data_IF_473408402756
#
_entry.id   IF_473408402756
#
_cell.length_a   1.000
_cell.length_b   1.000
_cell.length_c   1.000
_cell.angle_alpha   90.00
_cell.angle_beta   90.00
_cell.angle_gamma   90.00
#
_symmetry.space_group_name_H-M   'P 1'
#
loop_
_entity.id
_entity.type
_entity.pdbx_description
1 polymer ?
#
# COMPACT_ATOMS: atom_id res chain seq x y z
N UNK A 1 0.19 -24.05 -4.01
CA UNK A 1 0.26 -22.75 -3.65
C UNK A 1 -0.88 -21.78 -3.57
N UNK A 2 -1.25 -21.25 -4.20
CA UNK A 2 -2.80 -20.71 -4.46
C UNK A 2 -4.18 -21.40 -3.20
N UNK A 3 -4.08 -22.67 -2.76
CA UNK A 3 -4.29 -22.77 -1.30
C UNK A 3 -4.39 -22.83 -0.13
N UNK A 4 -3.15 -21.76 -0.32
CA UNK A 4 -2.05 -21.62 0.72
C UNK A 4 -2.18 -20.09 1.06
N UNK A 5 -2.54 -19.32 0.18
CA UNK A 5 -3.22 -17.70 0.45
C UNK A 5 -4.28 -18.15 0.86
N UNK A 6 -5.37 -18.82 -0.19
CA UNK A 6 -6.84 -19.35 0.65
C UNK A 6 -6.85 -19.45 2.19
N UNK A 7 -6.00 -20.93 2.30
CA UNK A 7 -5.99 -20.72 3.87
C UNK A 7 -6.03 -19.78 4.73
N UNK A 8 -5.25 -19.46 4.46
CA UNK A 8 -3.94 -18.28 5.29
C UNK A 8 -5.70 -16.93 5.28
N UNK A 9 -6.04 -16.10 4.60
CA UNK A 9 -6.95 -15.88 4.46
C UNK A 9 -7.84 -15.78 5.56
N UNK A 10 -8.68 -16.97 5.32
CA UNK A 10 -9.54 -17.67 6.21
C UNK A 10 -9.46 -17.74 7.58
N UNK A 11 -7.77 -17.75 7.92
CA UNK A 11 -7.28 -18.05 9.10
C UNK A 11 -7.59 -16.43 9.65
N UNK A 12 -7.40 -15.50 8.73
CA UNK A 12 -6.94 -13.96 8.81
C UNK A 12 -8.66 -13.25 9.31
N UNK A 13 -9.89 -13.82 8.70
CA UNK A 13 -10.40 -13.87 8.55
C UNK A 13 -11.22 -14.18 10.06
N UNK A 14 -10.68 -15.56 10.58
CA UNK A 14 -11.47 -16.10 11.80
C UNK A 14 -10.53 -14.99 12.84
N UNK A 15 -9.45 -14.48 12.83
CA UNK A 15 -8.81 -14.08 13.63
C UNK A 15 -9.56 -12.78 14.08
N UNK A 16 -10.42 -12.08 13.35
CA UNK A 16 -11.51 -10.84 12.87
C UNK A 16 -10.57 -10.06 12.45
N UNK A 17 -9.56 -9.84 11.71
CA UNK A 17 -8.51 -9.19 10.69
C UNK A 17 -10.17 -8.20 9.90
N UNK A 18 -9.62 -6.91 9.58
CA UNK A 18 -10.38 -6.20 9.33
C UNK A 18 -10.31 -6.02 7.27
N UNK A 19 -9.09 -6.52 7.16
CA UNK A 19 -8.51 -6.16 6.23
C UNK A 19 -7.26 -7.10 5.73
N UNK A 20 -7.44 -7.55 4.21
CA UNK A 20 -6.37 -8.59 3.77
C UNK A 20 -5.44 -7.85 2.74
N UNK A 21 -4.21 -7.08 2.61
CA UNK A 21 -3.37 -7.60 1.35
C UNK A 21 -2.71 -8.36 0.55
N UNK A 22 -2.86 -8.46 0.00
CA UNK A 22 -1.98 -9.13 -1.32
C UNK A 22 -0.82 -8.63 -1.89
N UNK A 23 0.63 -9.54 -1.36
CA UNK A 23 2.36 -8.89 -1.49
C UNK A 23 2.29 -9.84 -3.21
N UNK A 24 2.09 -8.40 -3.78
CA UNK A 24 2.32 -8.68 -5.32
C UNK A 24 3.80 -7.25 -5.92
N UNK A 25 4.76 -7.76 -4.98
CA UNK A 25 5.66 -6.41 -5.19
C UNK A 25 7.00 -6.58 -4.66
N UNK A 26 8.35 -6.14 -4.84
CA UNK A 26 9.22 -6.20 -4.04
C UNK A 26 9.87 -7.63 -4.37
N UNK A 27 9.46 -7.63 -5.68
CA UNK A 27 10.66 -9.02 -6.11
C UNK A 27 9.98 -10.44 -5.46
N UNK A 28 9.15 -10.82 -4.79
CA UNK A 28 8.04 -12.08 -4.07
C UNK A 28 7.38 -12.74 -5.23
N UNK A 29 7.13 -13.98 -4.82
CA UNK A 29 6.43 -14.46 -5.58
C UNK A 29 5.68 -14.07 -6.49
N UNK A 30 4.94 -13.46 -6.30
CA UNK A 30 3.69 -13.28 -7.10
C UNK A 30 4.18 -11.70 -8.01
N UNK A 31 5.14 -11.22 -7.56
CA UNK A 31 6.37 -10.30 -8.51
C UNK A 31 7.26 -10.74 -9.23
N UNK A 32 7.31 -11.79 -8.97
CA UNK A 32 8.83 -12.53 -9.64
C UNK A 32 7.81 -13.40 -10.92
N UNK A 33 6.31 -13.77 -10.87
CA UNK A 33 5.42 -14.06 -12.11
C UNK A 33 5.03 -12.89 -12.84
N UNK A 34 5.30 -11.42 -12.63
CA UNK A 34 4.64 -10.25 -13.41
C UNK A 34 6.02 -10.08 -13.99
N UNK A 35 7.22 -9.83 -13.39
CA UNK A 35 8.57 -9.29 -13.75
C UNK A 35 9.05 -10.46 -14.58
N UNK A 36 9.34 -10.07 -16.39
CA UNK A 36 10.04 -10.83 -17.19
C UNK A 36 11.42 -10.99 -16.94
N UNK A 37 12.09 -10.63 -16.00
CA UNK A 37 13.61 -10.41 -15.62
C UNK A 37 13.45 -11.71 -14.53
N UNK A 38 12.06 -11.99 -14.00
CA UNK A 38 12.38 -13.41 -13.35
C UNK A 38 11.35 -14.58 -13.77
N UNK A 39 10.58 -14.57 -14.29
CA UNK A 39 9.76 -14.89 -15.38
C UNK A 39 9.81 -15.64 -16.94
N UNK A 40 10.73 -16.39 -17.03
CA UNK A 40 11.69 -16.94 -18.11
C UNK A 40 10.76 -18.08 -18.55
N UNK A 41 9.58 -18.28 -17.74
CA UNK A 41 8.41 -19.53 -18.46
C UNK A 41 8.05 -19.25 -19.79
N UNK A 42 7.86 -20.53 -20.64
CA UNK A 42 7.60 -20.50 -22.37
C UNK A 42 5.93 -21.37 -21.68
N UNK A 43 5.40 -21.38 -20.53
CA UNK A 43 3.96 -21.66 -20.30
C UNK A 43 2.95 -20.84 -20.56
N UNK A 44 1.67 -20.82 -19.92
CA UNK A 44 0.65 -20.14 -20.06
C UNK A 44 0.67 -18.94 -18.53
N UNK A 45 2.00 -19.33 -17.86
CA UNK A 45 1.96 -17.78 -17.34
C UNK A 45 3.69 -17.49 -17.28
N UNK A 46 4.12 -17.47 -18.65
CA UNK A 46 5.27 -16.55 -18.77
C UNK A 46 5.10 -15.87 -20.44
N UNK A 47 6.06 -15.44 -20.56
CA UNK A 47 6.34 -14.52 -21.99
C UNK A 47 5.09 -13.11 -21.65
N UNK A 48 4.31 -13.14 -22.50
CA UNK A 48 3.02 -12.04 -22.53
C UNK A 48 2.78 -11.88 -21.34
N UNK A 49 2.15 -10.15 -21.34
CA UNK A 49 2.07 -9.44 -19.88
C UNK A 49 0.55 -10.43 -19.71
N UNK A 50 -0.31 -10.78 -20.21
CA UNK A 50 -1.46 -11.46 -20.05
C UNK A 50 -0.82 -13.16 -19.26
N UNK A 51 -0.16 -13.57 -20.04
CA UNK A 51 0.51 -14.71 -19.08
C UNK A 51 0.96 -14.58 -17.42
N UNK A 52 2.27 -13.37 -17.81
CA UNK A 52 2.60 -13.62 -16.18
C UNK A 52 1.57 -12.79 -15.10
N UNK A 53 0.74 -11.99 -15.66
CA UNK A 53 -0.33 -11.51 -14.52
C UNK A 53 -1.71 -12.64 -14.35
N UNK A 54 -1.32 -13.90 -14.79
CA UNK A 54 -2.65 -14.94 -14.85
C UNK A 54 -2.12 -15.78 -13.31
N UNK A 55 -1.34 -15.84 -12.69
CA UNK A 55 -0.74 -16.67 -11.31
C UNK A 55 -1.33 -15.63 -10.24
N UNK A 56 -1.14 -13.87 -10.72
CA UNK A 56 -1.13 -13.03 -9.46
C UNK A 56 -2.79 -13.22 -9.40
N UNK A 57 -3.34 -12.54 -11.05
CA UNK A 57 -4.53 -12.42 -10.59
C UNK A 57 -5.73 -13.70 -10.18
N UNK A 58 -4.94 -14.96 -10.61
CA UNK A 58 -5.88 -16.24 -9.97
C UNK A 58 -5.30 -15.97 -8.36
N UNK A 59 -4.50 -15.79 -7.72
CA UNK A 59 -4.12 -15.59 -6.44
C UNK A 59 -5.41 -14.83 -6.02
N UNK A 60 -5.59 -14.04 -6.65
CA UNK A 60 -6.28 -12.46 -6.26
C UNK A 60 -8.07 -12.98 -5.98
N UNK A 61 -8.02 -13.46 -7.51
CA UNK A 61 -9.29 -14.20 -7.11
C UNK A 61 -9.90 -15.35 -6.45
N UNK A 62 -9.09 -16.36 -6.34
CA UNK A 62 -8.76 -17.21 -5.04
C UNK A 62 -9.55 -16.75 -3.69
N UNK A 63 -8.41 -16.25 -3.36
CA UNK A 63 -8.50 -15.36 -1.95
C UNK A 63 -9.55 -14.05 -2.23
N UNK A 64 -10.24 -13.82 -3.09
CA UNK A 64 -11.53 -12.74 -2.78
C UNK A 64 -12.37 -13.76 -2.59
N UNK A 65 -12.96 -15.11 -3.61
CA UNK A 65 -13.65 -15.89 -2.94
C UNK A 65 -13.73 -16.27 -1.29
N UNK A 66 -12.55 -16.69 -1.75
CA UNK A 66 -12.68 -17.41 0.05
C UNK A 66 -12.59 -16.18 1.09
N UNK A 67 -12.62 -15.56 1.01
CA UNK A 67 -12.92 -14.19 2.45
C UNK A 67 -14.87 -13.68 2.58
N UNK A 68 -14.94 -13.42 3.68
CA UNK A 68 -16.26 -12.76 3.71
C UNK A 68 -16.51 -11.48 3.20
N UNK A 69 -17.45 -11.12 2.45
CA UNK A 69 -17.87 -10.39 1.55
C UNK A 69 -17.19 -8.80 2.30
N UNK A 70 -17.43 -8.56 3.68
CA UNK A 70 -17.20 -6.97 4.22
C UNK A 70 -15.85 -7.07 4.74
N UNK A 71 -14.80 -8.38 4.58
CA UNK A 71 -13.28 -7.87 4.22
C UNK A 71 -13.16 -7.49 3.14
N UNK A 72 -12.71 -6.18 2.97
CA UNK A 72 -11.76 -5.75 1.77
C UNK A 72 -10.39 -6.23 1.62
N UNK A 73 -9.91 -6.34 0.64
CA UNK A 73 -8.69 -7.24 -0.22
C UNK A 73 -8.61 -6.32 -1.10
N UNK A 74 -7.13 -5.45 -0.61
CA UNK A 74 -5.98 -4.92 -1.45
C UNK A 74 -5.25 -5.73 -1.93
N UNK A 75 -4.43 -4.75 -2.47
CA UNK A 75 -3.02 -5.35 -3.33
C UNK A 75 -1.82 -4.64 -3.22
N UNK A 76 -0.77 -5.01 -2.91
CA UNK A 76 0.72 -4.61 -2.97
C UNK A 76 1.41 -4.30 -4.16
N UNK A 77 1.68 -3.39 -5.18
CA UNK A 77 2.23 -3.55 -6.31
C UNK A 77 3.39 -2.82 -6.42
N UNK A 78 4.80 -3.61 -6.70
CA UNK A 78 5.93 -2.56 -7.80
C UNK A 78 5.46 -2.28 -8.85
N UNK A 79 5.91 -0.99 -8.90
CA UNK A 79 5.12 0.15 -10.30
C UNK A 79 5.95 0.12 -11.25
N UNK A 80 7.20 -0.40 -11.25
CA UNK A 80 8.24 -0.23 -11.57
C UNK A 80 9.41 -1.24 -11.22
N UNK A 81 10.46 -2.47 -11.97
CA UNK A 81 11.43 -2.85 -11.38
C UNK A 81 12.51 -1.69 -11.64
N UNK A 82 12.57 -0.75 -12.49
CA UNK A 82 13.91 0.16 -12.37
C UNK A 82 14.98 -0.43 -12.89
N UNK A 83 14.44 -1.55 -14.05
CA UNK A 83 15.78 -1.68 -14.95
C UNK A 83 14.91 -2.02 -15.90
N UNK A 84 15.84 -1.83 -17.47
CA UNK A 84 15.17 -1.70 -18.75
C UNK A 84 14.65 -2.66 -19.03
N UNK A 85 13.32 -2.98 -19.52
CA UNK A 85 13.10 -4.67 -20.36
C UNK A 85 12.21 -5.18 -18.77
N UNK A 86 12.08 -4.50 -17.75
CA UNK A 86 11.70 -5.35 -17.05
C UNK A 86 9.83 -4.71 -16.38
N UNK A 87 9.42 -4.70 -15.62
CA UNK A 87 7.82 -4.48 -14.78
C UNK A 87 8.17 -2.89 -15.02
N UNK A 88 6.74 -2.31 -15.60
CA UNK A 88 7.43 -0.63 -15.82
C UNK A 88 5.77 -0.73 -15.61
N UNK A 89 5.38 1.11 -15.51
CA UNK A 89 3.94 1.97 -14.97
C UNK A 89 2.72 1.24 -15.63
N UNK A 90 3.66 1.37 -17.10
CA UNK A 90 2.08 1.12 -18.20
C UNK A 90 1.55 -0.47 -17.81
N UNK A 91 2.40 -1.71 -17.44
CA UNK A 91 2.34 -2.62 -17.28
C UNK A 91 1.44 -3.00 -15.97
N UNK A 92 1.48 -1.80 -14.77
CA UNK A 92 1.08 -1.80 -13.85
C UNK A 92 -0.38 -1.32 -13.83
N UNK A 93 -0.28 -0.57 -14.33
CA UNK A 93 -1.48 0.52 -15.16
C UNK A 93 -2.64 -0.31 -15.31
N UNK A 94 -2.15 -1.70 -16.55
CA UNK A 94 -3.11 -2.84 -16.97
C UNK A 94 -3.60 -3.48 -15.64
N UNK A 95 -2.78 -3.84 -15.35
CA UNK A 95 -2.97 -4.96 -13.94
C UNK A 95 -3.66 -4.16 -12.58
N UNK A 96 -3.63 -3.04 -12.45
CA UNK A 96 -4.59 -2.20 -11.97
C UNK A 96 -5.39 -2.27 -12.00
N UNK A 97 -6.03 -2.02 -13.49
CA UNK A 97 -7.46 -2.03 -14.18
C UNK A 97 -7.77 -3.57 -14.04
N UNK A 98 -7.55 -4.36 -14.18
CA UNK A 98 -7.90 -5.96 -14.11
C UNK A 98 -8.48 -6.25 -12.81
N UNK A 99 -7.55 -5.92 -11.63
CA UNK A 99 -7.59 -5.93 -10.51
C UNK A 99 -8.69 -5.13 -9.60
N UNK A 100 -9.30 -4.01 -10.19
CA UNK A 100 -10.16 -2.99 -9.93
C UNK A 100 -11.60 -3.72 -10.50
N UNK A 101 -11.57 -4.17 -11.74
CA UNK A 101 -12.56 -4.79 -12.30
C UNK A 101 -13.10 -6.34 -11.68
N UNK A 102 -11.91 -7.25 -10.89
CA UNK A 102 -12.58 -7.89 -9.50
C UNK A 102 -12.69 -7.78 -8.40
N UNK A 103 -13.24 -6.22 -8.29
CA UNK A 103 -13.57 -5.79 -6.86
C UNK A 103 -12.05 -5.64 -6.11
N UNK A 104 -10.88 -5.27 -6.55
CA UNK A 104 -9.81 -5.06 -5.47
C UNK A 104 -10.00 -3.30 -4.77
N UNK A 105 -9.98 -3.49 -3.43
CA UNK A 105 -10.35 -2.46 -2.46
C UNK A 105 -9.80 -1.38 -1.94
N UNK A 106 -8.16 -1.82 -2.77
CA UNK A 106 -7.14 -0.66 -2.72
C UNK A 106 -5.78 -1.14 -3.80
N UNK A 107 -5.24 0.10 -4.34
CA UNK A 107 -4.16 -0.44 -4.20
C UNK A 107 -2.50 0.01 -3.32
N UNK A 108 -2.04 -0.67 -3.02
CA UNK A 108 -0.81 0.27 -2.53
C UNK A 108 0.41 -0.14 -3.37
N UNK A 109 0.91 1.25 -3.57
CA UNK A 109 2.37 1.44 -4.71
C UNK A 109 3.38 1.69 -4.02
N UNK A 110 4.20 0.77 -4.06
CA UNK A 110 5.77 0.99 -4.26
C UNK A 110 6.31 0.42 -5.46
N UNK A 111 7.72 0.23 -5.34
CA UNK A 111 8.53 0.10 -6.67
C UNK A 111 9.76 -0.85 -6.05
N UNK A 112 10.00 -1.51 -7.11
CA UNK A 112 11.72 -2.36 -7.54
C UNK A 112 11.31 -3.46 -6.34
N UNK A 113 12.50 -4.45 -6.30
CA UNK A 113 12.94 -5.50 -5.40
C UNK A 113 13.21 -6.55 -5.95
N UNK A 114 12.63 -6.77 -7.72
CA UNK A 114 13.02 -8.00 -8.34
C UNK A 114 14.89 -8.12 -8.60
N UNK A 115 15.42 -7.34 -8.72
CA UNK A 115 16.66 -6.98 -9.85
C UNK A 115 17.88 -6.54 -9.03
N UNK A 116 19.10 -6.74 -8.60
CA UNK A 116 19.94 -5.76 -7.94
C UNK A 116 20.80 -5.16 -9.20
N UNK A 117 20.16 -5.17 -10.30
CA UNK A 117 20.35 -3.83 -11.40
C UNK A 117 19.39 -2.76 -11.36
N UNK A 118 18.73 -2.28 -10.31
CA UNK A 118 17.93 -1.35 -10.48
C UNK A 118 18.50 0.03 -10.28
N UNK A 119 18.37 0.54 -10.89
CA UNK A 119 18.39 2.69 -10.27
C UNK A 119 17.24 2.82 -10.34
N UNK A 120 17.42 2.89 -8.40
CA UNK A 120 16.23 3.81 -8.07
C UNK A 120 16.28 5.43 -7.84
N UNK A 121 15.26 6.49 -8.38
CA UNK A 121 15.98 7.58 -7.56
C UNK A 121 15.54 8.16 -6.52
N UNK A 122 16.40 7.70 -5.36
CA UNK A 122 15.69 7.52 -3.99
C UNK A 122 15.80 8.94 -3.74
N UNK A 123 14.34 9.60 -3.36
CA UNK A 123 14.23 10.47 -2.52
C UNK A 123 12.75 10.35 -1.83
N UNK A 124 12.97 11.85 -1.27
CA UNK A 124 11.45 12.22 -0.50
C UNK A 124 10.22 11.93 -1.34
N UNK A 125 9.13 11.05 -1.35
CA UNK A 125 8.12 10.64 -1.69
C UNK A 125 8.28 10.20 -3.31
N UNK A 126 9.32 9.60 -3.74
CA UNK A 126 10.08 9.44 -5.16
C UNK A 126 9.02 8.11 -5.52
N UNK A 127 8.14 7.22 -4.85
CA UNK A 127 6.85 6.75 -5.73
C UNK A 127 5.63 7.13 -5.55
N UNK A 128 5.57 8.27 -4.93
CA UNK A 128 4.14 9.45 -5.20
C UNK A 128 3.94 9.62 -6.65
N UNK A 129 4.82 9.94 -7.21
CA UNK A 129 4.42 10.19 -9.53
C UNK A 129 3.81 8.78 -9.53
N UNK A 130 4.45 7.22 -9.60
CA UNK A 130 3.87 6.14 -9.40
C UNK A 130 2.27 5.75 -9.19
N UNK A 131 2.05 6.25 -7.91
CA UNK A 131 1.00 6.22 -7.82
C UNK A 131 -0.29 7.19 -7.96
N UNK A 132 0.27 8.52 -8.27
CA UNK A 132 -0.10 9.34 -9.00
C UNK A 132 -0.83 9.08 -10.78
N UNK A 133 0.10 8.18 -10.99
CA UNK A 133 -0.40 8.00 -12.59
C UNK A 133 -1.02 6.84 -12.99
N UNK A 134 -1.16 6.04 -11.90
CA UNK A 134 -2.27 4.47 -11.49
C UNK A 134 -3.61 5.89 -11.01
N UNK A 135 -3.59 6.24 -10.58
CA UNK A 135 -4.64 6.77 -9.80
C UNK A 135 -5.75 7.79 -10.48
N UNK A 136 -5.00 8.12 -11.57
CA UNK A 136 -5.54 9.02 -12.98
C UNK A 136 -6.51 8.27 -13.63
N UNK A 137 -6.57 6.62 -13.66
CA UNK A 137 -6.75 5.84 -14.55
C UNK A 137 -7.45 4.58 -14.07
N UNK A 138 -8.18 4.36 -12.45
CA UNK A 138 -8.58 3.82 -12.01
C UNK A 138 -9.34 4.78 -11.11
N UNK A 139 -10.23 4.01 -10.02
CA UNK A 139 -11.65 4.39 -9.05
C UNK A 139 -10.97 4.23 -7.96
N UNK A 140 -10.56 2.66 -7.36
CA UNK A 140 -9.90 2.40 -6.70
C UNK A 140 -9.20 3.15 -5.72
N UNK A 141 -9.11 3.26 -4.50
CA UNK A 141 -8.30 4.00 -3.25
C UNK A 141 -7.05 3.35 -3.81
N UNK A 142 -5.93 4.62 -3.79
CA UNK A 142 -4.64 4.42 -3.97
C UNK A 142 -3.87 4.65 -2.38
N UNK A 143 -2.75 3.75 -2.40
CA UNK A 143 -2.06 4.11 -1.06
C UNK A 143 -0.53 4.64 -1.76
N UNK A 144 -0.20 5.68 -0.83
CA UNK A 144 1.53 6.05 -1.77
C UNK A 144 2.37 5.55 -0.45
N UNK A 145 3.53 5.59 -0.86
CA UNK A 145 4.89 5.35 0.13
C UNK A 145 6.01 5.59 -0.80
N UNK A 146 7.04 5.95 0.40
CA UNK A 146 8.56 6.01 0.00
C UNK A 146 8.71 7.11 0.47
N UNK A 147 9.27 7.45 1.41
CA UNK A 147 10.31 7.86 2.31
C UNK A 147 9.60 9.50 2.70
N UNK A 148 8.23 8.97 2.53
CA UNK A 148 7.44 9.88 3.07
C UNK A 148 7.91 10.34 5.01
N UNK A 149 8.30 11.21 5.71
CA UNK A 149 8.42 11.41 7.00
C UNK A 149 7.74 13.09 7.85
N UNK A 150 7.61 13.77 6.98
CA UNK A 150 7.42 15.20 7.25
C UNK A 150 5.34 15.15 7.40
N UNK A 151 4.84 15.56 8.43
CA UNK A 151 3.17 15.97 8.27
C UNK A 151 3.29 16.33 7.12
N UNK A 152 3.47 17.53 6.48
CA UNK A 152 3.19 18.50 5.37
C UNK A 152 3.49 17.80 4.08
N UNK A 153 4.57 17.07 4.14
CA UNK A 153 4.58 16.03 2.66
C UNK A 153 3.64 15.37 2.84
N UNK A 154 2.91 14.25 3.44
CA UNK A 154 1.97 13.81 3.60
C UNK A 154 0.53 14.42 3.42
N UNK A 155 0.38 15.31 3.73
CA UNK A 155 -0.85 16.35 3.64
C UNK A 155 -0.93 17.15 2.38
N UNK A 156 0.20 17.23 1.43
CA UNK A 156 0.44 17.61 0.67
C UNK A 156 0.30 16.78 -1.01
N UNK A 157 0.68 15.77 -0.50
CA UNK A 157 0.51 13.99 -1.17
C UNK A 157 -1.42 13.96 -1.43
N UNK A 158 -2.24 14.37 -0.53
CA UNK A 158 -3.56 14.10 -0.14
C UNK A 158 -4.50 15.28 -0.97
N UNK A 159 -3.58 16.20 -0.43
CA UNK A 159 -4.39 17.88 -1.16
C UNK A 159 -4.17 18.25 -2.62
N UNK A 160 -3.11 17.37 -3.36
CA UNK A 160 -2.46 17.11 -4.96
C UNK A 160 -3.67 15.73 -5.47
N UNK A 161 -4.37 15.70 -4.77
CA UNK A 161 -5.12 14.16 -4.86
C UNK A 161 -3.79 13.13 -5.40
N UNK A 162 -3.04 12.88 -5.72
CA UNK A 162 -1.65 12.08 -5.54
C UNK A 162 -2.10 10.54 -5.21
N UNK A 163 -2.74 9.82 -4.21
CA UNK A 163 -3.27 9.35 -3.62
C UNK A 163 -4.92 9.48 -2.32
N UNK A 164 -4.91 8.35 -1.81
CA UNK A 164 -6.31 8.27 -0.83
C UNK A 164 -5.55 7.86 0.23
N UNK A 165 -4.85 7.32 0.60
CA UNK A 165 -4.16 7.05 1.48
C UNK A 165 -2.70 7.19 1.46
N UNK A 166 -1.98 7.73 2.69
CA UNK A 166 -0.24 7.68 2.80
C UNK A 166 0.08 6.87 3.95
N UNK A 167 0.97 5.39 3.54
CA UNK A 167 1.36 4.59 4.08
C UNK A 167 2.83 5.01 4.64
N UNK A 168 3.29 4.87 5.97
CA UNK A 168 4.55 5.18 6.51
C UNK A 168 5.22 4.18 6.89
N UNK A 169 6.46 3.94 6.84
CA UNK A 169 7.59 3.15 7.56
C UNK A 169 8.34 3.22 8.31
N UNK A 170 9.29 3.41 7.73
CA UNK A 170 10.90 4.11 8.96
C UNK A 170 10.22 5.39 9.86
N UNK A 171 9.46 6.23 9.73
CA UNK A 171 8.90 7.58 10.49
C UNK A 171 8.04 6.44 11.55
N UNK A 172 7.21 5.69 11.37
CA UNK A 172 6.81 5.14 12.37
C UNK A 172 7.36 4.60 13.33
N UNK A 173 8.49 3.51 13.28
CA UNK A 173 9.19 2.90 13.67
C UNK A 173 10.17 4.00 14.44
N UNK A 174 10.88 5.03 14.18
CA UNK A 174 11.51 6.10 14.47
C UNK A 174 10.53 6.73 15.74
N UNK A 175 9.19 7.19 15.03
CA UNK A 175 8.19 8.22 16.10
C UNK A 175 7.64 7.10 16.40
N UNK A 176 6.99 6.49 16.80
CA UNK A 176 5.47 5.75 16.76
C UNK A 176 4.04 6.58 17.27
N UNK A 177 4.56 8.20 17.70
CA UNK A 177 3.53 9.29 18.54
C UNK A 177 3.74 10.39 16.83
N UNK A 178 4.21 9.24 15.77
CA UNK A 178 4.10 10.67 14.34
C UNK A 178 2.77 10.95 13.98
N UNK A 179 1.38 10.51 14.41
CA UNK A 179 0.22 10.84 13.99
C UNK A 179 -0.54 12.04 14.95
N UNK A 180 0.39 12.07 16.36
CA UNK A 180 0.12 13.01 17.09
C UNK A 180 0.66 14.42 17.08
N UNK A 181 2.06 14.12 16.20
CA UNK A 181 3.10 15.43 16.24
C UNK A 181 2.08 15.91 14.76
N UNK A 182 2.02 14.78 13.84
CA UNK A 182 1.51 15.47 12.56
C UNK A 182 0.06 16.40 13.01
N UNK A 183 -0.72 15.76 13.89
CA UNK A 183 -2.19 16.24 14.33
C UNK A 183 -1.75 17.91 14.87
N UNK A 184 -0.71 17.92 15.59
CA UNK A 184 0.00 19.49 15.86
C UNK A 184 -0.13 20.03 14.61
N UNK A 185 1.21 19.62 13.79
CA UNK A 185 1.60 20.72 13.33
C UNK A 185 0.68 20.94 12.05
N UNK A 186 -0.59 20.46 11.95
CA UNK A 186 -1.45 20.31 10.55
C UNK A 186 -2.99 20.97 11.47
N UNK A 187 -3.17 21.10 12.83
CA UNK A 187 -3.62 21.70 13.40
C UNK A 187 -5.20 20.76 13.70
N UNK A 188 -5.13 19.45 13.23
CA UNK A 188 -6.18 18.20 13.56
C UNK A 188 -5.74 17.92 14.71
N UNK A 189 -6.99 16.51 14.76
CA UNK A 189 -7.00 15.80 15.99
C UNK A 189 -6.71 14.84 16.03
N UNK A 190 -6.29 14.15 16.92
CA UNK A 190 -6.24 12.38 17.08
C UNK A 190 -6.94 11.84 18.43
N UNK A 191 -7.30 10.83 18.36
CA UNK A 191 -7.64 9.81 19.48
C UNK A 191 -6.62 9.05 20.08
N UNK A 192 -6.21 9.20 21.53
CA UNK A 192 -5.51 9.10 21.95
C UNK A 192 -5.84 8.33 23.34
N UNK A 193 -5.25 7.17 24.15
CA UNK A 193 -5.46 6.35 25.05
C UNK A 193 -5.87 7.65 26.26
N UNK A 194 -6.77 7.12 27.27
CA UNK A 194 -7.13 8.21 28.28
C UNK A 194 -5.94 8.87 29.14
N UNK A 195 -4.82 7.56 29.22
CA UNK A 195 -3.88 7.43 30.01
C UNK A 195 -2.83 8.58 29.53
N UNK A 196 -2.74 9.10 28.05
CA UNK A 196 -1.49 9.81 27.97
C UNK A 196 -2.11 11.11 27.34
N UNK A 197 -3.47 11.43 27.45
CA UNK A 197 -4.37 12.60 27.43
C UNK A 197 -3.27 14.19 28.38
N UNK A 198 -2.95 13.79 29.24
CA UNK A 198 -2.09 14.59 30.25
C UNK A 198 -0.67 15.01 29.64
N UNK A 199 -0.26 14.48 28.53
CA UNK A 199 1.56 14.06 27.40
C UNK A 199 1.35 15.77 26.28
N UNK A 200 -0.07 16.05 26.19
CA UNK A 200 -0.21 17.15 25.64
C UNK A 200 0.77 18.48 26.09
N UNK A 201 1.23 18.72 24.80
CA UNK A 201 2.15 20.32 24.94
C UNK A 201 1.30 21.50 25.00
N UNK A 202 1.97 21.86 26.00
CA UNK A 202 1.03 23.45 26.27
C UNK A 202 0.72 23.93 25.11
N UNK A 203 1.69 24.17 23.86
CA UNK A 203 1.78 24.94 22.92
C UNK A 203 0.55 24.34 21.73
N UNK A 204 -0.38 22.97 21.70
CA UNK A 204 -0.76 22.31 20.81
C UNK A 204 -1.80 22.14 21.23
N UNK A 205 -2.41 22.80 22.46
CA UNK A 205 -3.78 22.58 22.93
C UNK A 205 -4.88 21.86 22.13
N UNK A 206 -6.00 20.97 22.13
CA UNK A 206 -7.03 20.41 21.25
C UNK A 206 -6.39 19.51 20.19
N UNK A 207 -5.22 19.19 20.41
CA UNK A 207 -5.20 17.79 19.59
C UNK A 207 -5.70 16.41 19.74
N UNK A 208 -5.82 15.91 21.56
CA UNK A 208 -6.46 15.09 21.73
C UNK A 208 -7.77 15.04 21.77
N UNK A 209 -8.68 14.50 20.90
CA UNK A 209 -9.63 14.29 21.24
C UNK A 209 -10.33 14.10 21.62
N UNK A 210 -11.60 14.36 22.28
CA UNK A 210 -12.52 14.62 23.84
C UNK A 210 -11.72 13.96 25.04
N UNK A 211 -10.56 14.71 25.01
CA UNK A 211 -9.67 14.78 26.00
C UNK A 211 -10.27 15.22 27.20
N UNK A 212 -10.31 15.02 28.51
CA UNK A 212 -11.16 15.53 29.82
C UNK A 212 -9.87 14.86 31.30
N UNK A 213 -9.44 16.69 31.47
CA UNK A 213 -8.52 16.32 32.57
C UNK A 213 -9.07 17.04 33.92
N UNK A 214 -9.39 16.43 34.88
CA UNK A 214 -9.80 16.98 36.42
C UNK A 214 -8.84 16.36 37.54
N UNK A 215 -8.70 16.93 38.60
CA UNK A 215 -7.66 16.08 39.77
C UNK A 215 -8.37 16.80 40.95
N UNK A 216 -8.31 15.99 41.75
CA UNK A 216 -8.93 16.50 43.31
C UNK A 216 -7.98 17.43 43.85
#
# INVERSE_FOLDING_TARGET
MRRAFVDAARRAASLGLQAVELHCAHGYLLHQFLSPLSNQRTDAYGGSLDNRMRFPLDVFDAVREALPAQIPLGVRVSATDWVDGGWDTEQTIVFAQLLEARGCAWLDVSSGGVSPLQNIPVGPGYQVPLANAIRRVVRMPIIAVGLITEPQQAEAILQEGSADLVALARAMLWNPRWPWHAAAALKASVNVPHQYWRSEPREVRGVFAHASIGQR
#
